data_IF_420482526519
#
_entry.id   IF_420482526519
#
_cell.length_a   1.000
_cell.length_b   1.000
_cell.length_c   1.000
_cell.angle_alpha   90.00
_cell.angle_beta   90.00
_cell.angle_gamma   90.00
#
_symmetry.space_group_name_H-M   'P 1'
#
loop_
_entity.id
_entity.type
_entity.pdbx_description
1 polymer ?
#
# COMPACT_ATOMS: atom_id res chain seq x y z
N UNK A 1 -17.64 10.51 15.66
CA UNK A 1 -18.17 9.11 15.01
C UNK A 1 -19.43 9.47 14.78
N UNK A 2 -20.21 9.55 13.20
CA UNK A 2 -21.57 9.67 13.59
C UNK A 2 -22.48 8.36 13.44
N UNK A 3 -23.63 8.59 14.21
CA UNK A 3 -24.32 7.11 14.31
C UNK A 3 -25.39 7.45 13.04
N UNK A 4 -25.66 6.15 12.33
CA UNK A 4 -26.53 6.11 10.87
C UNK A 4 -26.76 4.56 11.49
N UNK A 5 -28.56 4.35 11.34
CA UNK A 5 -29.16 3.12 11.62
C UNK A 5 -28.70 2.90 12.96
N UNK A 6 -28.95 3.46 14.35
CA UNK A 6 -28.09 2.96 15.05
C UNK A 6 -27.36 2.06 15.04
N UNK A 7 -26.30 2.45 14.28
CA UNK A 7 -24.71 2.27 14.55
C UNK A 7 -23.65 3.27 14.65
N UNK A 8 -22.70 3.07 15.38
CA UNK A 8 -21.58 3.73 15.04
C UNK A 8 -20.25 3.34 14.05
N UNK A 9 -20.86 4.45 12.79
CA UNK A 9 -19.95 4.41 11.86
C UNK A 9 -18.37 5.11 11.69
N UNK A 10 -17.61 4.62 11.14
CA UNK A 10 -16.65 5.38 10.90
C UNK A 10 -16.85 6.32 9.41
N UNK A 11 -16.76 7.59 8.82
CA UNK A 11 -17.23 8.65 8.08
C UNK A 11 -16.51 7.91 6.95
N UNK A 12 -16.88 8.43 6.08
CA UNK A 12 -15.79 7.93 4.48
C UNK A 12 -14.25 8.74 4.56
N UNK A 13 -13.40 8.29 5.02
CA UNK A 13 -12.52 8.51 5.13
C UNK A 13 -11.35 9.50 3.70
N UNK A 14 -12.59 9.43 2.35
CA UNK A 14 -12.09 9.49 0.87
C UNK A 14 -12.71 11.10 1.17
N UNK A 15 -11.56 12.18 0.67
CA UNK A 15 -11.66 13.46 1.20
C UNK A 15 -12.75 14.06 -0.07
N UNK A 16 -13.88 14.71 0.88
CA UNK A 16 -15.14 15.10 0.07
C UNK A 16 -14.38 15.79 -0.85
N UNK A 17 -15.19 15.58 -2.14
CA UNK A 17 -15.47 16.18 -3.59
C UNK A 17 -13.88 15.51 -4.21
N UNK A 18 -13.08 15.11 -4.18
CA UNK A 18 -11.67 14.42 -4.94
C UNK A 18 -12.23 13.68 -5.53
N UNK A 19 -12.34 13.29 -6.92
CA UNK A 19 -12.31 12.37 -7.90
C UNK A 19 -10.48 11.57 -8.27
N UNK A 20 -11.09 10.14 -7.11
CA UNK A 20 -10.30 9.35 -7.24
C UNK A 20 -9.26 8.70 -8.64
N UNK A 21 -10.32 9.13 -9.50
CA UNK A 21 -10.00 8.13 -10.77
C UNK A 21 -9.20 9.28 -11.48
N UNK A 22 -8.52 10.41 -11.30
CA UNK A 22 -7.72 11.65 -11.65
C UNK A 22 -6.51 10.83 -11.99
N UNK A 23 -5.53 11.13 -12.50
CA UNK A 23 -4.37 11.08 -12.37
C UNK A 23 -3.43 12.02 -10.90
N UNK A 24 -2.64 11.32 -10.31
CA UNK A 24 -2.11 11.50 -8.84
C UNK A 24 -0.78 10.99 -9.06
N UNK A 25 0.13 11.41 -7.67
CA UNK A 25 1.22 11.10 -7.67
C UNK A 25 0.91 10.56 -5.86
N UNK A 26 1.18 9.44 -5.49
CA UNK A 26 0.71 9.11 -4.25
C UNK A 26 2.23 7.90 -3.71
N UNK A 27 2.49 8.24 -2.88
CA UNK A 27 3.58 7.56 -2.02
C UNK A 27 3.00 7.17 -0.65
N UNK A 28 2.95 5.37 -0.73
CA UNK A 28 2.62 4.43 -0.25
C UNK A 28 3.21 3.54 0.59
N UNK A 29 3.02 3.32 1.88
CA UNK A 29 3.99 2.64 2.83
C UNK A 29 3.39 1.75 3.21
N UNK A 30 3.39 0.39 3.51
CA UNK A 30 2.59 -1.08 4.26
C UNK A 30 3.28 -1.61 4.69
N UNK A 31 3.19 -2.58 6.07
CA UNK A 31 3.96 -2.96 7.40
C UNK A 31 3.36 -4.73 6.89
N UNK A 32 4.24 -5.43 6.16
CA UNK A 32 3.70 -6.64 6.60
C UNK A 32 3.03 -7.17 8.00
N UNK A 33 2.36 -8.35 8.04
CA UNK A 33 2.27 -8.86 9.41
C UNK A 33 3.01 -9.06 10.32
N UNK A 34 2.74 -8.51 11.40
CA UNK A 34 3.49 -8.56 12.94
C UNK A 34 4.88 -7.98 12.26
N UNK A 35 5.33 -6.67 11.17
CA UNK A 35 6.52 -6.03 10.93
C UNK A 35 7.60 -6.92 10.49
N UNK A 36 6.88 -8.41 10.13
CA UNK A 36 8.02 -9.26 9.74
C UNK A 36 8.84 -8.65 8.63
N UNK A 37 10.37 -8.72 8.70
CA UNK A 37 11.08 -8.39 6.96
C UNK A 37 10.98 -9.18 6.03
N UNK A 38 9.76 -9.67 5.60
CA UNK A 38 9.37 -10.94 5.01
C UNK A 38 9.96 -10.34 2.94
N UNK A 39 10.55 -9.09 2.87
CA UNK A 39 10.86 -8.89 1.49
C UNK A 39 12.05 -8.67 1.14
N UNK A 40 13.08 -8.28 2.45
CA UNK A 40 14.63 -8.44 2.57
C UNK A 40 14.90 -7.96 3.89
N UNK A 41 16.14 -7.29 3.48
CA UNK A 41 17.11 -6.25 4.65
C UNK A 41 17.68 -5.37 3.85
N UNK A 42 17.60 -4.68 4.77
CA UNK A 42 18.19 -3.06 4.42
C UNK A 42 19.91 -3.89 4.68
N UNK A 43 21.01 -3.47 4.24
CA UNK A 43 22.50 -3.87 4.47
C UNK A 43 22.98 -2.68 4.46
N UNK A 44 23.68 -1.62 4.78
CA UNK A 44 23.92 -0.08 4.38
C UNK A 44 23.22 0.56 3.85
N UNK A 45 23.14 1.38 2.59
CA UNK A 45 22.17 1.66 1.73
C UNK A 45 21.20 1.35 0.84
N UNK A 46 21.23 -0.05 0.57
CA UNK A 46 21.00 -1.36 -0.19
C UNK A 46 19.78 -2.04 0.09
N UNK A 47 18.65 -2.09 -0.29
CA UNK A 47 18.26 -3.27 0.04
C UNK A 47 18.49 -4.89 -0.95
N UNK A 48 18.63 -5.85 0.11
CA UNK A 48 18.66 -6.81 -0.34
C UNK A 48 17.27 -8.00 -0.33
N UNK A 49 17.00 -8.09 -1.25
CA UNK A 49 15.68 -8.97 -1.12
C UNK A 49 15.80 -10.33 -0.86
N UNK A 50 14.92 -10.58 -0.29
CA UNK A 50 14.55 -12.21 -0.01
C UNK A 50 13.92 -12.42 -1.20
N UNK A 51 13.50 -14.26 -1.78
CA UNK A 51 12.81 -15.02 -2.21
C UNK A 51 11.47 -13.99 -2.69
N UNK A 52 10.71 -13.84 -1.65
CA UNK A 52 9.63 -13.03 -1.86
C UNK A 52 9.39 -11.65 -2.06
N UNK A 53 10.82 -10.96 -1.84
CA UNK A 53 10.90 -9.58 -2.47
C UNK A 53 11.52 -9.42 -3.77
N UNK A 54 12.12 -10.28 -3.96
CA UNK A 54 12.56 -10.64 -5.67
C UNK A 54 10.73 -10.62 -6.50
N UNK A 55 10.17 -11.95 -5.90
CA UNK A 55 9.02 -11.82 -6.69
C UNK A 55 7.60 -10.72 -6.28
N UNK A 56 7.85 -9.99 -5.44
CA UNK A 56 7.19 -8.76 -5.35
C UNK A 56 8.00 -7.30 -6.01
N UNK A 57 8.93 -7.40 -6.51
CA UNK A 57 9.67 -6.25 -7.21
C UNK A 57 9.30 -6.74 -8.71
N UNK A 58 9.20 -7.82 -9.23
CA UNK A 58 8.83 -8.51 -10.49
C UNK A 58 7.19 -8.15 -10.85
N UNK A 59 6.78 -8.07 -9.95
CA UNK A 59 5.42 -7.76 -10.10
C UNK A 59 4.76 -6.33 -10.08
N UNK A 60 5.46 -5.98 -9.64
CA UNK A 60 5.49 -4.12 -8.80
C UNK A 60 6.04 -3.60 -10.85
N UNK A 61 7.36 -3.85 -10.97
CA UNK A 61 8.05 -3.50 -12.46
C UNK A 61 6.90 -3.96 -13.49
N UNK A 62 6.22 -5.10 -13.45
CA UNK A 62 5.09 -5.80 -14.26
C UNK A 62 3.47 -4.84 -14.63
N UNK A 63 3.41 -4.11 -13.46
CA UNK A 63 2.59 -3.19 -13.55
C UNK A 63 2.07 -2.43 -14.65
N UNK A 64 2.80 -1.89 -15.13
CA UNK A 64 2.65 -0.67 -16.28
C UNK A 64 2.24 -2.07 -17.95
N UNK A 65 2.53 -2.76 -17.56
CA UNK A 65 2.39 -3.95 -18.73
C UNK A 65 1.22 -5.01 -18.31
N UNK A 66 0.66 -5.22 -17.19
CA UNK A 66 -0.47 -5.74 -17.25
C UNK A 66 -1.92 -5.51 -16.50
N UNK A 67 -1.72 -3.96 -16.17
CA UNK A 67 -3.19 -3.57 -15.66
C UNK A 67 -3.18 -1.98 -16.52
#
# INVERSE_FOLDING_TARGET
MTLFKRQYRVENIRKPGWDYTLPGLYFVTICTHEKRCNFGRVIGEAMVLSKTGRCAQEHWKAIPSHY
#
